data_IF_787123412651
#
_entry.id   IF_787123412651
#
_cell.length_a   1.000
_cell.length_b   1.000
_cell.length_c   1.000
_cell.angle_alpha   90.00
_cell.angle_beta   90.00
_cell.angle_gamma   90.00
#
_symmetry.space_group_name_H-M   'P 1'
#
loop_
_entity.id
_entity.type
_entity.pdbx_description
1 polymer ?
#
# COMPACT_ATOMS: atom_id res chain seq x y z
N UNK A 1 1.41 7.15 10.68
CA UNK A 1 2.66 7.06 9.90
C UNK A 1 3.98 7.53 10.45
N UNK A 2 4.23 8.83 11.57
CA UNK A 2 5.46 9.24 11.97
C UNK A 2 5.78 7.61 13.03
N UNK A 3 4.50 7.34 13.87
CA UNK A 3 4.92 6.37 14.84
C UNK A 3 5.74 5.13 14.16
N UNK A 4 5.13 4.96 13.10
CA UNK A 4 5.57 3.60 12.03
C UNK A 4 6.81 3.86 11.65
N UNK A 5 7.30 5.25 11.61
CA UNK A 5 8.73 5.54 10.59
C UNK A 5 9.75 5.63 11.48
N UNK A 6 9.23 6.24 12.90
CA UNK A 6 10.14 5.31 14.60
C UNK A 6 10.83 4.18 14.63
N UNK A 7 9.33 3.53 14.79
CA UNK A 7 9.47 1.92 14.89
C UNK A 7 10.48 0.85 13.39
N UNK A 8 10.47 1.05 12.22
CA UNK A 8 10.59 0.49 11.10
C UNK A 8 12.12 1.80 10.76
N UNK A 9 12.68 2.41 11.11
CA UNK A 9 13.85 3.80 11.35
C UNK A 9 14.98 3.21 10.43
N UNK A 10 14.82 1.68 9.89
CA UNK A 10 15.62 1.16 9.07
C UNK A 10 15.50 1.21 8.09
N UNK A 11 13.68 0.66 7.82
CA UNK A 11 13.51 0.40 6.27
C UNK A 11 13.44 1.98 5.54
N UNK A 12 12.78 2.60 6.83
CA UNK A 12 12.28 4.01 5.74
C UNK A 12 13.79 5.41 5.35
N UNK A 13 14.58 5.02 6.69
CA UNK A 13 15.92 5.65 5.95
C UNK A 13 17.38 4.82 5.00
N UNK A 14 17.06 3.87 5.06
CA UNK A 14 18.05 2.53 4.42
C UNK A 14 17.20 1.62 3.24
N UNK A 15 15.84 1.55 3.39
CA UNK A 15 15.51 0.64 2.48
C UNK A 15 15.06 1.50 1.25
N UNK A 16 15.22 0.41 -0.15
CA UNK A 16 15.25 0.51 -1.23
C UNK A 16 14.47 1.41 -1.87
N UNK A 17 14.21 2.50 -2.33
CA UNK A 17 13.22 2.83 -3.27
C UNK A 17 12.79 2.39 -4.52
N UNK A 18 11.52 1.66 -4.06
CA UNK A 18 10.98 1.02 -5.30
C UNK A 18 9.37 1.20 -6.00
N UNK A 19 9.60 1.91 -6.96
CA UNK A 19 8.18 2.79 -8.10
C UNK A 19 7.19 1.22 -8.38
N UNK A 20 6.41 1.00 -7.84
CA UNK A 20 5.30 0.37 -8.23
C UNK A 20 4.62 0.05 -9.79
N UNK A 21 4.00 -0.99 -10.23
CA UNK A 21 3.48 -0.92 -11.25
C UNK A 21 1.78 -0.65 -10.84
N UNK A 22 1.01 0.12 -11.34
CA UNK A 22 -0.30 -0.03 -11.32
C UNK A 22 -1.10 -0.17 -12.58
N UNK A 23 -2.07 -1.19 -12.43
CA UNK A 23 -2.86 -1.72 -13.07
C UNK A 23 -4.35 -0.99 -13.09
N UNK A 24 -4.75 -0.69 -14.46
CA UNK A 24 -6.15 -0.53 -14.53
C UNK A 24 -6.46 1.36 -15.19
N UNK A 25 -7.60 0.93 -15.13
CA UNK A 25 -7.68 2.94 -16.00
C UNK A 25 -7.74 4.28 -15.03
N UNK A 26 -7.58 4.08 -13.89
CA UNK A 26 -7.04 5.13 -12.78
C UNK A 26 -5.39 5.28 -12.20
N UNK A 27 -4.67 3.87 -13.53
CA UNK A 27 -3.47 4.24 -12.86
C UNK A 27 -2.69 5.93 -12.40
N UNK A 28 -2.72 6.71 -13.25
CA UNK A 28 -2.66 7.77 -13.41
C UNK A 28 -3.09 8.88 -12.29
N UNK A 29 -3.98 8.67 -11.23
CA UNK A 29 -4.56 8.78 -10.30
C UNK A 29 -3.88 8.50 -9.08
N UNK A 30 -2.65 8.07 -9.28
CA UNK A 30 -2.60 7.51 -7.75
C UNK A 30 -1.19 6.98 -8.06
N UNK A 31 -0.25 6.74 -6.79
CA UNK A 31 1.30 7.31 -6.51
C UNK A 31 1.20 5.95 -5.72
N UNK A 32 2.16 5.07 -6.32
CA UNK A 32 2.49 3.90 -5.49
C UNK A 32 3.77 3.51 -5.15
N UNK A 33 4.30 3.47 -3.96
CA UNK A 33 5.88 2.97 -4.07
C UNK A 33 6.30 1.85 -2.89
N UNK A 34 7.29 1.03 -3.12
CA UNK A 34 7.69 0.73 -1.65
C UNK A 34 9.23 0.80 -1.31
N UNK A 35 9.33 0.60 0.05
CA UNK A 35 10.37 0.41 0.27
C UNK A 35 10.55 -0.71 1.36
N UNK A 36 11.91 -1.48 0.58
CA UNK A 36 12.65 -2.55 1.40
C UNK A 36 13.55 -2.46 1.22
N UNK A 37 13.81 -3.26 2.76
CA UNK A 37 15.20 -3.75 3.52
C UNK A 37 14.73 -5.01 4.39
N UNK A 38 15.85 -5.96 3.63
CA UNK A 38 15.63 -6.96 3.44
C UNK A 38 14.17 -7.79 3.33
N UNK A 39 14.19 -8.61 4.86
CA UNK A 39 12.24 -9.36 5.05
C UNK A 39 11.77 -7.84 5.10
N UNK A 40 12.05 -7.01 5.24
CA UNK A 40 10.89 -5.88 5.76
C UNK A 40 10.39 -5.24 4.58
N UNK A 41 9.26 -4.37 4.54
CA UNK A 41 8.73 -4.11 3.32
C UNK A 41 7.38 -3.00 3.77
N UNK A 42 7.90 -2.19 3.31
CA UNK A 42 6.68 -1.03 3.40
C UNK A 42 6.25 -0.76 2.02
N UNK A 43 4.39 -0.53 2.04
CA UNK A 43 4.11 0.21 0.56
C UNK A 43 3.27 1.40 0.79
N UNK A 44 3.71 2.34 -0.30
CA UNK A 44 2.54 3.79 0.20
C UNK A 44 2.30 3.96 -0.77
N UNK A 45 0.53 4.31 -0.65
CA UNK A 45 -0.46 4.60 -1.69
C UNK A 45 -0.91 5.69 -1.29
N UNK A 46 -0.81 6.72 -2.14
CA UNK A 46 -2.18 8.03 -2.22
C UNK A 46 -2.16 8.07 -3.34
N UNK A 47 -3.51 8.80 -3.41
CA UNK A 47 -4.38 9.02 -4.53
C UNK A 47 -3.68 10.68 -5.31
N UNK A 48 -3.56 10.51 -6.62
CA UNK A 48 -3.47 12.33 -6.92
C UNK A 48 -4.68 12.62 -7.77
N UNK A 49 -4.55 14.01 -8.04
CA UNK A 49 -5.30 14.32 -9.18
C UNK A 49 -7.19 14.23 -8.53
N UNK A 50 -7.22 14.17 -7.24
CA UNK A 50 -8.40 13.54 -6.30
C UNK A 50 -10.17 14.37 -7.02
N UNK A 51 -9.75 15.61 -7.71
CA UNK A 51 -10.69 16.78 -8.03
C UNK A 51 -10.94 16.27 -9.58
N UNK A 52 -10.28 15.28 -9.94
CA UNK A 52 -11.00 14.47 -11.40
C UNK A 52 -11.68 12.73 -10.69
N UNK A 53 -11.43 12.73 -9.48
CA UNK A 53 -12.19 11.54 -8.91
C UNK A 53 -13.39 11.19 -8.09
N UNK A 54 -13.34 12.52 -7.83
CA UNK A 54 -14.38 12.58 -6.64
C UNK A 54 -14.81 13.99 -6.63
N UNK A 55 -16.28 13.97 -6.00
CA UNK A 55 -16.82 15.94 -5.88
C UNK A 55 -15.92 16.47 -4.68
N UNK A 56 -16.32 17.57 -4.43
CA UNK A 56 -15.64 18.71 -3.50
C UNK A 56 -16.62 17.94 -2.09
N UNK A 57 -15.61 17.86 -1.07
CA UNK A 57 -16.19 17.25 -0.06
C UNK A 57 -16.30 15.59 0.51
N UNK A 58 -16.02 15.33 -0.60
CA UNK A 58 -15.58 13.47 -1.00
C UNK A 58 -14.59 12.63 -0.96
N UNK A 59 -14.04 12.11 -0.28
CA UNK A 59 -13.27 11.17 -0.16
C UNK A 59 -12.84 10.02 -1.14
N UNK A 60 -11.62 10.05 -2.35
CA UNK A 60 -11.43 9.34 -3.32
C UNK A 60 -11.26 7.47 -2.60
N UNK A 61 -12.38 6.68 -2.18
CA UNK A 61 -12.40 5.93 -1.20
C UNK A 61 -12.96 4.82 -2.07
N UNK A 62 -12.95 3.03 -2.21
CA UNK A 62 -13.84 1.96 -1.82
C UNK A 62 -13.95 1.71 -3.50
N UNK A 63 -14.94 0.98 -3.90
CA UNK A 63 -14.92 0.43 -5.60
C UNK A 63 -15.76 1.96 -6.01
N UNK A 64 -16.50 2.12 -5.73
CA UNK A 64 -17.26 3.53 -6.66
C UNK A 64 -15.90 4.17 -7.40
N UNK A 65 -14.96 4.65 -6.79
CA UNK A 65 -13.63 5.41 -7.00
C UNK A 65 -12.91 4.35 -8.29
N UNK A 66 -12.01 3.35 -7.07
CA UNK A 66 -11.56 2.58 -7.61
C UNK A 66 -11.23 1.60 -8.90
N UNK A 67 -12.46 0.87 -8.62
CA UNK A 67 -13.08 0.19 -9.72
C UNK A 67 -12.34 -1.23 -10.23
N UNK A 68 -11.74 -1.81 -11.17
CA UNK A 68 -10.70 -2.45 -11.06
C UNK A 68 -9.05 -1.95 -10.75
N UNK A 69 -8.68 -1.18 -10.33
CA UNK A 69 -7.83 -0.37 -10.44
C UNK A 69 -6.95 -1.34 -9.27
N UNK A 70 -5.29 -1.69 -9.64
CA UNK A 70 -4.93 -2.96 -8.95
C UNK A 70 -3.10 -2.45 -9.01
N UNK A 71 -2.29 -2.34 -7.80
CA UNK A 71 -0.95 -2.05 -7.37
C UNK A 71 -0.77 -3.60 -7.96
N UNK A 72 0.71 -3.59 -8.58
CA UNK A 72 1.47 -4.86 -8.45
C UNK A 72 2.42 -4.70 -7.28
N UNK A 73 2.64 -5.45 -6.43
CA UNK A 73 3.59 -5.39 -5.16
C UNK A 73 5.26 -6.19 -5.74
N UNK A 74 6.18 -5.36 -4.69
CA UNK A 74 7.31 -5.95 -5.65
C UNK A 74 7.51 -7.98 -5.31
N UNK A 75 7.96 -8.03 -6.72
CA UNK A 75 8.15 -9.79 -6.46
C UNK A 75 8.93 -10.23 -5.37
N UNK A 76 8.15 -11.57 -4.92
CA UNK A 76 8.24 -12.40 -4.08
C UNK A 76 7.96 -11.81 -2.48
N UNK A 77 6.75 -10.84 -2.65
CA UNK A 77 6.33 -10.35 -1.56
C UNK A 77 5.25 -11.08 -0.92
N UNK A 78 5.46 -11.51 0.04
CA UNK A 78 3.96 -11.80 0.61
C UNK A 78 2.87 -10.99 0.63
N UNK A 79 1.39 -11.47 0.37
CA UNK A 79 0.11 -10.64 -0.10
C UNK A 79 -0.70 -10.24 1.03
N UNK A 80 -0.19 -10.20 2.57
CA UNK A 80 -0.59 -10.17 3.47
C UNK A 80 -0.17 -8.75 4.18
N UNK A 81 -0.76 -7.97 4.22
CA UNK A 81 -0.46 -6.29 4.29
C UNK A 81 -1.19 -5.59 5.68
N UNK A 82 -0.92 -4.75 6.51
CA UNK A 82 -1.37 -4.12 7.55
C UNK A 82 -1.45 -3.01 7.41
N UNK A 83 -2.36 -2.25 7.36
CA UNK A 83 -2.20 -0.71 7.08
C UNK A 83 -2.23 -0.50 8.50
N UNK A 84 -1.56 0.82 8.82
CA UNK A 84 -0.78 1.17 9.88
C UNK A 84 -2.01 2.66 10.10
N UNK A 85 -2.71 2.99 9.10
CA UNK A 85 -3.21 4.19 9.51
C UNK A 85 -4.51 3.57 9.62
N UNK A 86 -5.52 2.60 9.21
CA UNK A 86 -6.98 2.33 9.21
C UNK A 86 -6.59 0.98 10.01
N UNK A 87 -5.75 0.31 10.36
CA UNK A 87 -5.47 -0.80 11.25
C UNK A 87 -5.90 -2.17 10.21
N UNK A 88 -6.13 -1.93 9.47
CA UNK A 88 -7.18 -3.13 8.12
C UNK A 88 -6.11 -4.16 7.84
N UNK A 89 -6.08 -4.93 7.90
CA UNK A 89 -5.70 -5.96 7.09
C UNK A 89 -5.59 -6.34 5.40
N UNK A 90 -5.24 -5.89 4.59
CA UNK A 90 -4.93 -5.97 2.98
C UNK A 90 -4.28 -7.45 2.47
N UNK A 91 -5.26 -8.35 2.01
CA UNK A 91 -4.50 -9.55 1.54
C UNK A 91 -4.68 -9.56 -0.33
N UNK A 92 -4.19 -10.05 -0.97
CA UNK A 92 -4.16 -10.67 -2.35
C UNK A 92 -3.32 -11.61 -2.84
N UNK A 93 -3.31 -11.75 -4.41
CA UNK A 93 -3.04 -12.95 -4.71
C UNK A 93 -1.64 -12.83 -5.68
N UNK A 94 -1.71 -11.72 -6.54
CA UNK A 94 -1.23 -11.32 -7.32
C UNK A 94 -0.68 -9.68 -7.67
N UNK A 95 -1.99 -8.63 -7.00
CA UNK A 95 -1.96 -7.80 -7.06
C UNK A 95 -2.85 -7.23 -5.56
N UNK A 96 -2.71 -6.27 -4.92
CA UNK A 96 -3.84 -5.50 -4.24
C UNK A 96 -4.96 -4.38 -5.10
N UNK A 97 -6.01 -4.79 -4.83
CA UNK A 97 -6.79 -3.90 -5.18
C UNK A 97 -7.10 -2.58 -4.51
N UNK A 98 -6.74 -1.03 -5.47
CA UNK A 98 -6.80 -0.12 -4.20
C UNK A 98 -8.66 0.10 -3.78
N UNK A 99 -9.44 -0.28 -4.76
CA UNK A 99 -10.78 0.00 -3.72
C UNK A 99 -10.89 -1.26 -2.26
N UNK A 100 -10.24 -1.75 -2.45
CA UNK A 100 -9.51 -2.82 -0.60
C UNK A 100 -8.11 -1.67 0.16
N UNK A 101 -7.16 -1.31 -0.26
CA UNK A 101 -6.94 -0.56 0.25
C UNK A 101 -6.77 0.41 0.98
N UNK A 102 -7.30 1.29 0.07
CA UNK A 102 -8.15 2.64 0.28
C UNK A 102 -9.61 2.61 0.18
N UNK A 103 -10.14 1.08 1.11
CA UNK A 103 -11.46 1.67 1.97
C UNK A 103 -11.83 2.42 2.65
N UNK A 104 -11.26 2.43 3.59
CA UNK A 104 -11.41 2.84 4.98
C UNK A 104 -10.82 4.70 5.17
N UNK A 105 -9.44 4.80 4.16
CA UNK A 105 -8.69 5.67 4.17
C UNK A 105 -7.72 6.31 3.15
N UNK A 106 -8.76 7.62 2.74
CA UNK A 106 -7.94 7.99 1.13
C UNK A 106 -6.30 7.76 0.87
N UNK A 107 -5.47 7.29 2.12
CA UNK A 107 -4.05 7.09 1.71
C UNK A 107 -3.57 5.96 2.92
N UNK A 108 -3.11 4.93 2.14
CA UNK A 108 -2.07 3.45 2.74
C UNK A 108 -1.13 3.52 3.14
N UNK A 109 -0.72 2.96 4.32
CA UNK A 109 0.96 2.70 4.59
C UNK A 109 0.80 1.47 5.23
N UNK A 110 1.29 0.34 4.27
CA UNK A 110 1.02 -0.93 4.19
C UNK A 110 2.29 -1.74 4.36
N UNK A 111 2.57 -2.51 6.31
CA UNK A 111 3.50 -3.05 6.52
C UNK A 111 3.30 -4.70 5.92
N UNK A 112 4.37 -5.01 5.48
CA UNK A 112 4.22 -6.60 5.36
C UNK A 112 4.09 -6.82 6.89
N UNK A 113 3.38 -8.20 7.23
CA UNK A 113 3.34 -8.98 8.22
C UNK A 113 5.06 -9.83 8.06
N UNK A 114 5.39 -10.08 8.78
CA UNK A 114 6.26 -10.76 9.48
C UNK A 114 5.38 -12.53 9.29
N UNK A 115 5.21 -12.97 8.09
CA UNK A 115 4.64 -14.52 8.81
C UNK A 115 5.41 -15.00 9.46
N UNK A 116 5.15 -16.07 10.51
CA UNK A 116 5.49 -17.05 11.29
C UNK A 116 7.31 -17.07 11.13
N UNK A 117 7.93 -16.83 11.66
CA UNK A 117 9.44 -16.87 11.80
C UNK A 117 10.04 -18.58 11.68
N UNK A 118 10.53 -18.84 11.05
CA UNK A 118 11.25 -20.07 10.61
C UNK A 118 12.26 -20.24 11.38
N UNK A 119 11.69 -20.34 12.60
CA UNK A 119 12.33 -20.80 14.12
C UNK A 119 13.89 -21.56 13.37
N UNK A 120 15.07 -21.00 13.39
CA UNK A 120 15.59 -22.02 12.76
C UNK A 120 16.15 -22.63 13.94
N UNK A 121 15.97 -23.77 14.02
CA UNK A 121 16.60 -24.94 14.78
C UNK A 121 17.82 -24.94 14.15
#
# INVERSE_FOLDING_TARGET
ALQARQVERELFQHGAYQKLTVIGSLKGHVIAFARELGERRALVVAPRFSTGLVKDGEYPLGEAVWHETRILPPAGSRLRWRDVLSGQLVQGEEALWLREVLAQFPVALLLNEPGPGRTAE
#
